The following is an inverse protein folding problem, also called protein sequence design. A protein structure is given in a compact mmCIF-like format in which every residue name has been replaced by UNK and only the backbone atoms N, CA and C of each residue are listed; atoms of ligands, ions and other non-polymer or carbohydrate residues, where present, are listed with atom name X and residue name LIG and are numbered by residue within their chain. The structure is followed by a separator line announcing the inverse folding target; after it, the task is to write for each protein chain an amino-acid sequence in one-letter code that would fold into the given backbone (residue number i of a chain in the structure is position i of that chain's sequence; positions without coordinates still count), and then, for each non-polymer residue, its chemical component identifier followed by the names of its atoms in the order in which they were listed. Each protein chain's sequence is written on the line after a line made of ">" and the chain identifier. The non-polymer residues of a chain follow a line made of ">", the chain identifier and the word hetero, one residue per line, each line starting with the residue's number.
data_IF_214599827931
#
_entry.id   IF_214599827931
#
_cell.length_a   1.000
_cell.length_b   1.000
_cell.length_c   1.000
_cell.angle_alpha   90.00
_cell.angle_beta   90.00
_cell.angle_gamma   90.00
#
_symmetry.space_group_name_H-M   'P 1'
#
loop_
_entity.id
_entity.type
_entity.pdbx_description
1 polymer ?
#
# COMPACT_ATOMS: atom_id res chain seq x y z
N UNK A 1 23.68 10.50 18.64
CA UNK A 1 23.57 9.72 17.02
C UNK A 1 22.79 10.49 16.12
N UNK A 2 22.63 10.90 15.03
CA UNK A 2 21.86 11.50 14.38
C UNK A 2 20.75 10.47 13.54
N UNK A 3 19.32 11.36 13.96
CA UNK A 3 18.12 10.20 13.69
C UNK A 3 18.28 10.18 12.00
N UNK A 4 18.14 8.43 12.19
CA UNK A 4 18.22 7.84 11.12
C UNK A 4 16.67 8.04 10.38
N UNK A 5 17.22 8.90 9.27
CA UNK A 5 15.97 9.15 8.45
C UNK A 5 15.31 7.77 7.76
N UNK A 6 14.72 7.02 8.07
CA UNK A 6 14.65 5.87 7.39
C UNK A 6 13.60 5.94 6.34
N UNK A 7 12.58 7.01 5.95
CA UNK A 7 11.84 7.40 5.30
C UNK A 7 12.41 7.21 4.32
N UNK A 8 13.45 8.19 4.02
CA UNK A 8 14.35 8.65 2.97
C UNK A 8 14.88 7.92 2.27
N UNK A 9 15.36 6.56 3.09
CA UNK A 9 15.76 5.06 2.65
C UNK A 9 14.77 4.50 2.00
N UNK A 10 13.43 4.81 1.82
CA UNK A 10 12.28 4.11 1.11
C UNK A 10 11.90 5.07 -0.15
N UNK A 11 12.83 6.28 -0.62
CA UNK A 11 12.38 7.20 -1.51
C UNK A 11 12.28 6.87 -3.05
N UNK A 12 13.31 5.60 -2.99
CA UNK A 12 13.00 4.82 -4.62
C UNK A 12 12.00 3.99 -4.39
N UNK A 13 11.65 3.37 -3.62
CA UNK A 13 10.93 2.29 -3.51
C UNK A 13 9.39 3.09 -3.64
N UNK A 14 8.83 4.06 -2.55
CA UNK A 14 7.83 4.90 -3.24
C UNK A 14 7.98 5.38 -4.48
N UNK A 15 8.68 6.26 -4.97
CA UNK A 15 8.89 6.63 -6.27
C UNK A 15 8.24 5.58 -7.50
N UNK A 16 8.86 4.20 -7.69
CA UNK A 16 8.37 2.49 -8.29
C UNK A 16 6.79 2.91 -8.04
N UNK A 17 6.22 2.71 -6.79
CA UNK A 17 4.62 2.76 -6.42
C UNK A 17 4.06 3.66 -6.93
N UNK A 18 4.43 4.69 -6.92
CA UNK A 18 3.42 6.13 -7.67
C UNK A 18 3.76 5.21 -8.81
N UNK A 19 4.64 5.53 -9.74
CA UNK A 19 4.36 4.97 -11.21
C UNK A 19 4.18 4.05 -11.73
N UNK A 20 4.00 2.49 -10.67
CA UNK A 20 2.91 1.38 -10.95
C UNK A 20 1.38 1.74 -11.16
N UNK A 21 1.07 3.01 -10.21
CA UNK A 21 -0.27 2.69 -9.81
C UNK A 21 -0.64 4.03 -10.68
N UNK A 22 0.01 5.03 -11.54
CA UNK A 22 0.37 5.94 -11.98
C UNK A 22 -0.34 5.42 -13.74
N UNK A 23 0.48 4.50 -14.01
CA UNK A 23 0.16 3.45 -15.34
C UNK A 23 -1.02 2.83 -15.24
N UNK A 24 -1.76 2.41 -14.58
CA UNK A 24 -3.05 1.62 -13.94
C UNK A 24 -4.24 2.63 -12.91
N UNK A 25 -4.62 3.48 -13.90
CA UNK A 25 -5.56 4.11 -13.03
C UNK A 25 -7.18 3.55 -13.41
N UNK A 26 -7.50 3.27 -11.99
CA UNK A 26 -8.83 2.68 -11.90
C UNK A 26 -9.99 3.92 -11.34
N UNK A 27 -10.98 3.48 -11.06
CA UNK A 27 -12.33 4.91 -10.68
C UNK A 27 -13.45 4.07 -9.85
N UNK A 28 -13.48 5.33 -8.81
CA UNK A 28 -14.47 5.01 -8.03
C UNK A 28 -14.65 3.42 -7.05
N UNK A 29 -15.17 2.90 -7.06
CA UNK A 29 -15.17 1.40 -6.04
C UNK A 29 -14.56 0.13 -7.40
N UNK A 30 -14.13 0.31 -8.45
CA UNK A 30 -13.58 -0.97 -9.26
C UNK A 30 -12.43 -0.97 -9.21
N UNK A 31 -11.48 -0.56 -7.99
CA UNK A 31 -10.18 -0.46 -8.19
C UNK A 31 -9.21 -1.95 -7.72
N UNK A 32 -9.34 -2.81 -8.64
CA UNK A 32 -9.16 -4.11 -8.92
C UNK A 32 -7.54 -4.51 -8.18
N UNK A 33 -6.93 -3.92 -9.01
CA UNK A 33 -5.25 -4.24 -9.37
C UNK A 33 -4.97 -3.45 -8.16
N UNK A 34 -5.60 -1.93 -8.32
CA UNK A 34 -4.86 -0.88 -7.16
C UNK A 34 -5.09 -1.96 -5.76
N UNK A 35 -6.20 -2.12 -5.71
CA UNK A 35 -6.40 -2.65 -4.23
C UNK A 35 -5.50 -4.00 -3.98
N UNK A 36 -5.28 -4.80 -4.77
CA UNK A 36 -4.21 -5.93 -5.13
C UNK A 36 -3.20 -5.67 -4.64
N UNK A 37 -2.62 -4.59 -5.78
CA UNK A 37 -1.39 -3.92 -4.97
C UNK A 37 -1.02 -3.85 -3.75
N UNK A 38 -2.08 -3.23 -3.28
CA UNK A 38 -1.93 -2.18 -1.59
C UNK A 38 -2.08 -3.39 -0.77
N UNK A 39 -2.59 -4.13 -1.07
CA UNK A 39 -2.66 -5.75 -0.56
C UNK A 39 -1.55 -6.33 -0.59
N UNK A 40 -1.10 -6.61 -0.92
CA UNK A 40 0.39 -6.87 -1.27
C UNK A 40 1.65 -6.98 -0.90
N UNK A 41 1.57 -5.16 -0.99
CA UNK A 41 2.35 -4.13 -0.18
C UNK A 41 2.27 -4.27 1.43
N UNK A 42 0.94 -4.33 2.05
CA UNK A 42 0.76 -4.51 3.54
C UNK A 42 1.21 -5.96 4.00
N UNK A 43 0.96 -6.95 2.98
CA UNK A 43 1.62 -8.40 3.79
C UNK A 43 3.22 -8.20 3.50
N UNK A 44 3.69 -7.72 2.26
CA UNK A 44 5.26 -7.36 2.81
C UNK A 44 5.54 -6.65 3.78
N UNK A 45 4.85 -6.12 4.31
CA UNK A 45 4.95 -5.05 5.66
C UNK A 45 4.54 -5.77 6.65
N UNK A 46 4.04 -6.60 6.75
CA UNK A 46 4.42 -7.47 8.16
C UNK A 46 2.71 -7.02 9.06
N UNK A 47 1.61 -6.55 8.58
CA UNK A 47 0.46 -5.80 9.28
C UNK A 47 -0.23 -7.31 10.20
N UNK A 48 -0.61 -6.83 11.09
CA UNK A 48 -1.08 -7.83 11.95
C UNK A 48 -2.44 -8.21 11.48
N UNK A 49 -3.00 -7.31 11.07
CA UNK A 49 -4.70 -7.71 10.74
C UNK A 49 -5.04 -6.99 9.20
N UNK A 50 -5.05 -7.94 8.30
CA UNK A 50 -5.59 -7.13 6.81
C UNK A 50 -6.76 -7.65 6.38
N UNK A 51 -7.88 -6.94 6.63
CA UNK A 51 -9.04 -7.09 5.71
C UNK A 51 -9.44 -6.36 4.54
N UNK A 52 -10.09 -7.05 3.32
CA UNK A 52 -10.48 -6.81 1.96
C UNK A 52 -11.54 -6.46 1.42
N UNK A 53 -11.75 -6.21 0.36
CA UNK A 53 -13.33 -6.51 -0.08
C UNK A 53 -14.49 -5.87 0.70
N UNK A 54 -14.31 -4.64 1.22
CA UNK A 54 -14.81 -3.70 1.68
C UNK A 54 -15.14 -2.63 0.92
N UNK A 55 -16.71 -2.49 0.66
CA UNK A 55 -17.62 -1.59 -0.25
C UNK A 55 -16.96 -2.64 -2.08
N UNK A 56 -16.42 -3.62 -1.97
CA UNK A 56 -15.86 -4.23 -3.36
C UNK A 56 -14.40 -4.48 -3.11
N UNK A 57 -13.85 -3.21 -3.50
CA UNK A 57 -12.13 -2.82 -3.47
C UNK A 57 -11.34 -2.03 -2.27
N UNK A 58 -12.18 -1.60 -0.98
CA UNK A 58 -11.86 -1.04 0.63
C UNK A 58 -10.82 -1.94 0.97
N UNK A 59 -10.07 -1.44 1.54
CA UNK A 59 -9.26 -2.43 2.05
C UNK A 59 -8.55 -1.38 3.82
N UNK A 60 -8.93 -2.21 4.66
CA UNK A 60 -8.37 -2.02 6.28
C UNK A 60 -7.24 -2.85 6.99
N UNK A 61 -6.06 -2.13 7.37
CA UNK A 61 -5.38 -3.07 7.66
C UNK A 61 -4.74 -2.07 9.16
N UNK A 62 -4.65 -3.20 10.55
CA UNK A 62 -4.50 -2.75 11.76
C UNK A 62 -3.28 -3.53 12.05
N UNK A 63 -2.37 -2.14 12.38
CA UNK A 63 -1.13 -2.64 13.30
C UNK A 63 -0.95 -2.27 14.41
N UNK A 64 -0.88 -3.42 15.47
CA UNK A 64 -0.77 -3.21 17.08
C UNK A 64 0.81 -2.59 17.54
N UNK A 65 0.92 -1.86 17.77
CA UNK A 65 2.44 -1.25 18.67
C UNK A 65 3.21 -2.38 19.59
#
# INVERSE_FOLDING_TARGET
>A
MPVVNRIADFSADMAAWRQHLHTIPELGLDCHKTAAFVADRLREFGVDELHEGIAQTGIVAIIEG
#
